data_IF_435333451295
#
_entry.id   IF_435333451295
#
_cell.length_a   1.000
_cell.length_b   1.000
_cell.length_c   1.000
_cell.angle_alpha   90.00
_cell.angle_beta   90.00
_cell.angle_gamma   90.00
#
_symmetry.space_group_name_H-M   'P 1'
#
loop_
_entity.id
_entity.type
_entity.pdbx_description
1 polymer ?
#
# COMPACT_ATOMS: atom_id res chain seq x y z
N UNK A 1 11.90 -46.90 20.92
CA UNK A 1 12.39 -44.65 20.70
C UNK A 1 10.61 -45.00 19.96
N UNK A 2 10.69 -45.68 18.98
CA UNK A 2 9.74 -46.40 18.14
C UNK A 2 8.30 -46.50 18.20
N UNK A 3 8.46 -47.57 19.88
CA UNK A 3 7.16 -48.33 19.78
C UNK A 3 6.24 -47.15 20.98
N UNK A 4 6.75 -46.04 21.53
CA UNK A 4 6.39 -44.72 22.38
C UNK A 4 5.86 -44.47 21.54
N UNK A 5 6.18 -43.90 20.41
CA UNK A 5 5.95 -43.12 19.16
C UNK A 5 4.41 -43.46 18.86
N UNK A 6 4.37 -44.79 18.38
CA UNK A 6 3.49 -45.66 17.57
C UNK A 6 1.99 -45.89 18.84
N UNK A 7 2.26 -46.12 19.72
CA UNK A 7 1.15 -46.37 21.10
C UNK A 7 0.85 -44.76 21.06
N UNK A 8 1.74 -43.89 20.95
CA UNK A 8 0.99 -42.42 21.37
C UNK A 8 0.23 -41.92 20.45
N UNK A 9 0.57 -42.02 19.16
CA UNK A 9 -0.31 -42.17 18.13
C UNK A 9 -1.66 -42.60 18.25
N UNK A 10 -1.76 -44.26 18.01
CA UNK A 10 -2.75 -44.91 18.51
C UNK A 10 -3.81 -44.37 19.43
N UNK A 11 -3.17 -43.93 20.65
CA UNK A 11 -4.05 -43.69 21.79
C UNK A 11 -4.37 -42.21 21.46
N UNK A 12 -3.85 -41.39 21.01
CA UNK A 12 -4.15 -39.73 20.16
C UNK A 12 -5.61 -40.45 19.08
N UNK A 13 -5.41 -41.03 18.45
CA UNK A 13 -6.23 -41.55 17.22
C UNK A 13 -7.74 -42.01 18.02
N UNK A 14 -7.77 -42.38 19.14
CA UNK A 14 -9.06 -42.45 20.21
C UNK A 14 -9.96 -41.21 20.53
N UNK A 15 -8.94 -40.22 20.62
CA UNK A 15 -9.36 -38.43 20.75
C UNK A 15 -9.18 -37.73 19.54
N UNK A 16 -9.85 -37.23 18.49
CA UNK A 16 -9.65 -36.58 17.03
C UNK A 16 -9.36 -35.05 17.68
N UNK A 17 -9.86 -34.95 18.68
CA UNK A 17 -9.99 -33.32 19.89
C UNK A 17 -8.78 -33.03 20.04
N UNK A 18 -8.42 -34.21 20.81
CA UNK A 18 -6.63 -33.79 21.67
C UNK A 18 -5.88 -33.78 20.74
N UNK A 19 -5.60 -34.73 19.61
CA UNK A 19 -4.38 -34.79 18.45
C UNK A 19 -4.33 -33.79 17.76
N UNK A 20 -5.59 -32.64 17.35
CA UNK A 20 -5.50 -31.44 16.88
C UNK A 20 -5.05 -30.28 17.41
N UNK A 21 -5.92 -30.06 19.23
CA UNK A 21 -5.17 -29.48 19.97
C UNK A 21 -3.58 -29.51 19.99
N UNK A 22 -2.62 -30.52 20.17
CA UNK A 22 -1.59 -31.03 20.64
C UNK A 22 -0.70 -30.45 19.12
N UNK A 23 -1.32 -30.33 17.77
CA UNK A 23 -0.74 -30.30 16.91
C UNK A 23 -0.89 -28.21 16.83
N UNK A 24 -2.31 -27.89 16.98
CA UNK A 24 -2.36 -26.38 17.27
C UNK A 24 -1.53 -25.63 18.25
N UNK A 25 -1.28 -26.23 19.27
CA UNK A 25 -0.26 -25.93 20.59
C UNK A 25 1.34 -25.93 20.49
N UNK A 26 1.66 -26.88 19.46
CA UNK A 26 3.27 -27.13 19.13
C UNK A 26 3.58 -25.81 17.95
N UNK A 27 2.19 -25.78 16.71
CA UNK A 27 2.50 -25.18 15.94
C UNK A 27 2.46 -23.17 16.54
N UNK A 28 1.83 -23.12 17.51
CA UNK A 28 2.17 -21.49 17.84
C UNK A 28 3.13 -21.67 18.92
N UNK A 29 3.39 -22.86 19.95
CA UNK A 29 5.22 -22.68 20.24
C UNK A 29 5.84 -22.29 19.50
N UNK A 30 5.91 -23.00 18.02
CA UNK A 30 7.31 -23.08 16.96
C UNK A 30 6.92 -21.02 16.41
N UNK A 31 5.33 -20.35 16.37
CA UNK A 31 5.17 -19.49 15.86
C UNK A 31 6.28 -17.98 16.49
N UNK A 32 5.28 -18.44 18.04
CA UNK A 32 5.64 -17.57 19.40
C UNK A 32 7.66 -17.77 19.56
N UNK A 33 7.87 -18.77 19.54
CA UNK A 33 9.66 -19.15 19.87
C UNK A 33 9.99 -18.23 18.80
N UNK A 34 9.64 -18.42 17.04
CA UNK A 34 10.42 -17.68 15.93
C UNK A 34 10.04 -16.28 16.19
N UNK A 35 9.02 -15.73 16.29
CA UNK A 35 8.75 -14.48 16.45
C UNK A 35 9.65 -13.64 17.62
N UNK A 36 9.79 -14.43 19.03
CA UNK A 36 10.84 -14.02 20.13
C UNK A 36 12.17 -13.97 18.70
N UNK A 37 12.40 -15.13 18.79
CA UNK A 37 13.97 -15.35 18.38
C UNK A 37 14.56 -13.90 17.03
N UNK A 38 13.95 -13.88 16.05
CA UNK A 38 13.27 -12.78 15.44
C UNK A 38 13.75 -11.26 15.65
N UNK A 39 12.79 -10.67 16.61
CA UNK A 39 12.94 -9.85 17.08
C UNK A 39 14.47 -9.56 17.59
N UNK A 40 14.50 -10.63 18.86
CA UNK A 40 15.90 -10.88 19.50
C UNK A 40 16.98 -10.23 18.61
N UNK A 41 16.94 -11.27 17.35
CA UNK A 41 18.28 -11.09 16.57
C UNK A 41 17.75 -9.96 15.80
N UNK A 42 16.97 -9.44 15.28
CA UNK A 42 16.72 -8.38 14.20
C UNK A 42 16.97 -7.18 14.88
N UNK A 43 16.56 -6.77 16.24
CA UNK A 43 16.54 -5.83 16.66
C UNK A 43 17.89 -5.12 17.58
N UNK A 44 18.38 -6.49 17.81
CA UNK A 44 19.71 -6.12 18.19
C UNK A 44 20.79 -6.23 17.34
N UNK A 45 20.81 -7.14 16.29
CA UNK A 45 21.90 -7.07 14.98
C UNK A 45 21.83 -5.41 14.39
N UNK A 46 20.33 -5.11 13.84
CA UNK A 46 20.02 -3.90 12.93
C UNK A 46 20.26 -3.23 13.91
N UNK A 47 20.11 -2.91 14.62
CA UNK A 47 20.35 -1.60 15.84
C UNK A 47 21.63 -0.98 15.94
N UNK A 48 22.48 -2.26 15.92
CA UNK A 48 24.18 -2.31 15.90
C UNK A 48 24.59 -1.89 14.60
N UNK A 49 24.16 -1.90 13.24
CA UNK A 49 24.26 -1.69 12.29
C UNK A 49 23.89 -0.27 11.71
N UNK A 50 22.90 0.01 11.94
CA UNK A 50 21.93 1.02 11.94
C UNK A 50 22.81 2.58 12.55
N UNK A 51 23.19 2.17 13.95
CA UNK A 51 23.98 3.12 14.83
C UNK A 51 25.56 3.10 14.02
N UNK A 52 26.15 2.70 12.91
CA UNK A 52 27.32 2.65 12.46
C UNK A 52 27.04 3.80 11.05
N UNK A 53 25.55 3.87 10.64
CA UNK A 53 25.33 4.41 9.29
C UNK A 53 24.71 5.91 9.21
N UNK A 54 25.43 6.96 8.80
CA UNK A 54 24.61 8.47 8.96
C UNK A 54 22.98 8.53 9.30
N UNK A 55 22.50 7.34 8.25
CA UNK A 55 21.07 7.29 8.95
C UNK A 55 20.41 7.35 10.20
N UNK A 56 21.26 6.26 10.93
CA UNK A 56 20.88 5.97 12.31
C UNK A 56 21.48 7.01 13.50
N UNK A 57 22.11 8.00 12.77
CA UNK A 57 22.72 8.88 13.94
C UNK A 57 21.55 9.91 14.43
N UNK A 58 20.72 10.19 13.74
CA UNK A 58 19.96 11.71 13.20
C UNK A 58 18.54 11.42 13.69
N UNK A 59 18.58 10.17 14.82
CA UNK A 59 17.01 10.14 15.54
C UNK A 59 15.30 9.98 14.79
N UNK A 60 16.05 9.67 13.11
CA UNK A 60 15.05 9.47 12.70
C UNK A 60 14.37 7.90 12.40
N UNK A 61 15.28 7.07 12.98
CA UNK A 61 14.96 5.70 13.50
C UNK A 61 14.24 5.67 14.76
N UNK A 62 12.85 6.50 14.97
CA UNK A 62 11.46 5.97 15.46
C UNK A 62 10.91 4.84 14.52
N UNK A 63 11.98 4.44 13.34
CA UNK A 63 11.49 3.41 12.23
C UNK A 63 11.79 2.12 12.81
N UNK A 64 11.69 1.71 14.19
CA UNK A 64 11.55 0.37 14.81
C UNK A 64 10.34 -0.38 13.80
N UNK A 65 9.87 0.01 14.01
CA UNK A 65 8.21 0.06 13.48
C UNK A 65 8.67 -1.19 11.89
N UNK A 66 9.31 -0.39 10.81
CA UNK A 66 9.83 -1.65 9.72
C UNK A 66 9.89 -2.31 10.04
N UNK A 67 11.13 -2.61 10.91
CA UNK A 67 11.85 -3.83 11.34
C UNK A 67 10.59 -5.02 12.04
N UNK A 68 10.22 -4.27 13.31
CA UNK A 68 8.94 -4.97 14.23
C UNK A 68 8.34 -5.37 13.29
N UNK A 69 7.62 -4.56 12.05
CA UNK A 69 6.63 -5.42 11.13
C UNK A 69 7.04 -6.26 10.44
N UNK A 70 8.34 -6.56 9.73
CA UNK A 70 9.20 -7.65 8.98
C UNK A 70 9.34 -8.53 10.11
N UNK A 71 9.40 -8.56 11.17
CA UNK A 71 9.30 -9.87 12.19
C UNK A 71 8.56 -10.21 12.60
N UNK A 72 7.01 -9.72 12.49
CA UNK A 72 5.74 -10.45 12.59
C UNK A 72 5.37 -10.93 11.54
N UNK A 73 5.90 -10.58 10.15
CA UNK A 73 6.21 -12.09 9.11
C UNK A 73 6.62 -13.50 9.02
N UNK A 74 6.96 -13.56 9.81
CA UNK A 74 7.71 -14.83 10.18
C UNK A 74 6.62 -15.80 10.96
N UNK A 75 5.85 -14.99 12.18
CA UNK A 75 5.55 -16.53 12.82
C UNK A 75 4.04 -16.56 11.57
N UNK A 76 4.16 -15.29 10.68
CA UNK A 76 2.83 -15.53 9.99
C UNK A 76 2.66 -16.64 8.64
N UNK A 77 4.06 -16.63 8.46
CA UNK A 77 4.56 -17.70 7.53
C UNK A 77 4.71 -19.13 7.76
N UNK A 78 5.02 -19.12 9.64
CA UNK A 78 5.04 -20.45 10.03
C UNK A 78 3.79 -20.93 9.95
N UNK A 79 2.41 -19.91 10.58
CA UNK A 79 1.44 -20.01 10.42
C UNK A 79 0.47 -20.42 9.54
N UNK A 80 0.92 -19.79 8.50
CA UNK A 80 -0.10 -20.15 6.98
C UNK A 80 0.47 -21.78 6.40
N UNK A 81 1.76 -21.83 6.80
CA UNK A 81 2.57 -23.17 6.52
C UNK A 81 2.28 -24.68 7.32
N UNK A 82 2.61 -24.01 8.36
CA UNK A 82 1.99 -24.99 9.13
C UNK A 82 0.52 -25.51 9.92
N UNK A 83 -0.02 -24.51 9.42
CA UNK A 83 -1.57 -25.09 9.44
C UNK A 83 -1.86 -26.36 9.07
N UNK A 84 -1.93 -26.79 7.58
CA UNK A 84 -1.54 -27.80 6.78
C UNK A 84 -1.06 -29.08 7.56
N UNK A 85 -0.08 -29.27 8.12
CA UNK A 85 0.59 -30.01 8.64
C UNK A 85 -0.47 -30.81 10.48
N UNK A 86 -1.65 -29.76 10.43
CA UNK A 86 -2.12 -30.02 11.51
C UNK A 86 -3.09 -31.13 11.20
N UNK A 87 -3.38 -32.23 11.52
CA UNK A 87 -4.18 -33.16 11.43
C UNK A 87 -5.69 -33.11 12.29
N UNK A 88 -6.96 -33.35 10.76
CA UNK A 88 -7.93 -33.14 11.76
C UNK A 88 -8.93 -32.08 11.85
N UNK A 89 -8.38 -30.82 11.34
CA UNK A 89 -9.24 -29.59 11.26
C UNK A 89 -9.86 -29.41 10.27
N UNK A 90 -11.20 -28.88 10.24
CA UNK A 90 -11.91 -28.70 9.16
C UNK A 90 -11.18 -28.10 8.01
N UNK A 91 -11.36 -28.42 6.84
CA UNK A 91 -10.74 -27.71 5.63
C UNK A 91 -10.88 -26.25 5.49
N UNK A 92 -12.06 -25.86 5.87
CA UNK A 92 -12.62 -24.22 6.01
C UNK A 92 -11.91 -23.83 7.00
N UNK A 93 -11.55 -24.39 7.86
CA UNK A 93 -10.66 -23.15 9.17
C UNK A 93 -9.11 -23.03 8.78
N UNK A 94 -8.88 -24.19 7.91
CA UNK A 94 -7.37 -24.53 7.40
C UNK A 94 -7.23 -23.43 6.45
N UNK A 95 -8.32 -23.49 5.16
CA UNK A 95 -8.32 -22.34 4.38
C UNK A 95 -8.36 -20.67 4.84
N UNK A 96 -9.38 -20.51 5.66
CA UNK A 96 -9.32 -19.45 6.13
C UNK A 96 -8.47 -18.53 6.98
N UNK A 97 -7.94 -19.74 7.74
CA UNK A 97 -6.72 -19.16 8.49
C UNK A 97 -4.96 -18.73 7.75
N UNK A 98 -5.37 -19.80 6.41
CA UNK A 98 -4.16 -19.63 5.72
C UNK A 98 -4.44 -17.98 4.94
N UNK A 99 -5.31 -18.05 4.56
CA UNK A 99 -5.75 -16.51 3.75
C UNK A 99 -5.86 -15.45 4.44
N UNK A 100 -5.91 -15.52 5.75
CA UNK A 100 -5.99 -14.51 6.90
C UNK A 100 -4.36 -13.76 7.12
N UNK A 101 -3.22 -15.54 7.25
CA UNK A 101 -1.91 -14.99 6.98
C UNK A 101 -1.74 -14.54 6.20
N UNK A 102 -1.90 -15.32 4.97
CA UNK A 102 -1.51 -14.67 3.67
C UNK A 102 -1.87 -12.68 3.63
N UNK A 103 -3.12 -12.52 3.78
CA UNK A 103 -3.38 -11.29 3.77
C UNK A 103 -2.72 -10.31 4.60
N UNK A 104 -2.36 -10.79 5.76
CA UNK A 104 -1.70 -9.92 6.71
C UNK A 104 -0.32 -9.44 6.32
N UNK A 105 0.24 -11.11 5.43
CA UNK A 105 1.81 -10.70 5.27
C UNK A 105 1.71 -9.97 4.19
N UNK A 106 0.91 -9.80 3.49
CA UNK A 106 0.87 -8.83 2.16
C UNK A 106 0.88 -7.86 2.65
N UNK A 107 -0.19 -7.21 3.20
CA UNK A 107 -0.20 -5.68 3.95
C UNK A 107 1.20 -5.37 5.17
N UNK A 108 1.85 -6.28 5.92
CA UNK A 108 3.04 -6.35 6.38
C UNK A 108 4.03 -5.39 5.59
N UNK A 109 4.05 -6.28 4.76
CA UNK A 109 5.06 -6.01 3.51
C UNK A 109 5.22 -4.77 2.73
N UNK A 110 3.19 -4.52 2.25
CA UNK A 110 3.31 -2.74 1.65
C UNK A 110 3.40 -1.63 2.86
N UNK A 111 3.28 -2.07 4.53
CA UNK A 111 3.57 -0.99 5.37
C UNK A 111 5.37 -1.01 5.55
N UNK A 112 5.63 -2.05 5.33
CA UNK A 112 7.02 -2.33 5.07
C UNK A 112 7.86 -1.12 4.67
N UNK A 113 7.67 -1.33 3.08
CA UNK A 113 7.57 -0.76 2.04
C UNK A 113 7.44 0.44 2.00
N UNK A 114 6.29 1.55 2.54
CA UNK A 114 6.24 2.41 2.74
C UNK A 114 6.72 2.75 3.83
N UNK A 115 7.20 2.52 4.72
CA UNK A 115 8.08 3.04 5.93
C UNK A 115 9.39 3.13 5.08
N UNK A 116 10.17 2.47 4.50
CA UNK A 116 11.34 2.76 3.64
C UNK A 116 11.19 4.11 2.70
N UNK A 117 10.33 3.75 1.85
CA UNK A 117 9.97 5.62 1.17
C UNK A 117 10.13 6.73 2.18
N UNK A 118 9.49 6.30 2.91
CA UNK A 118 9.29 7.30 3.99
C UNK A 118 10.63 7.79 4.16
N UNK A 119 11.38 6.89 4.90
CA UNK A 119 12.86 7.27 5.25
C UNK A 119 13.64 7.49 4.12
N UNK A 120 13.56 7.08 2.96
CA UNK A 120 14.09 7.38 1.92
C UNK A 120 14.01 9.21 1.51
N UNK A 121 12.36 9.71 1.32
CA UNK A 121 12.01 10.90 1.40
C UNK A 121 12.53 11.84 2.37
N UNK A 122 12.68 11.37 3.86
CA UNK A 122 13.18 11.85 4.81
C UNK A 122 14.76 12.43 4.84
N UNK A 123 15.72 11.56 4.36
CA UNK A 123 16.86 11.59 4.23
C UNK A 123 17.40 12.06 2.87
N UNK A 124 16.33 12.15 1.76
CA UNK A 124 16.12 13.11 0.41
C UNK A 124 16.24 14.64 1.06
N UNK A 125 14.84 14.97 1.59
CA UNK A 125 14.83 16.45 2.55
C UNK A 125 15.85 16.54 3.35
N UNK A 126 16.55 16.14 3.62
CA UNK A 126 17.68 17.19 4.53
C UNK A 126 19.19 17.50 3.77
N UNK A 127 19.16 16.91 2.39
CA UNK A 127 20.22 17.36 1.45
C UNK A 127 19.73 19.05 1.26
N UNK A 128 20.74 20.31 1.39
CA UNK A 128 20.99 21.73 1.57
C UNK A 128 19.66 21.82 -0.16
N UNK A 129 20.05 20.94 -1.01
CA UNK A 129 19.50 21.38 -2.53
C UNK A 129 17.90 20.49 -2.70
N UNK A 130 17.43 19.94 -1.57
CA UNK A 130 16.05 18.93 -1.83
C UNK A 130 14.93 20.16 -1.72
N UNK A 131 14.82 21.86 -1.56
CA UNK A 131 14.20 22.39 -1.62
C UNK A 131 13.76 22.98 -3.40
N UNK A 132 14.84 22.99 -4.41
CA UNK A 132 14.76 22.86 -5.46
C UNK A 132 14.06 21.74 -6.10
N UNK A 133 13.81 20.54 -5.44
CA UNK A 133 12.87 19.36 -6.08
C UNK A 133 12.18 18.90 -5.07
N UNK A 134 11.07 19.51 -5.17
CA UNK A 134 10.50 18.13 -3.88
C UNK A 134 10.00 17.13 -4.25
N UNK A 135 10.36 15.82 -4.09
CA UNK A 135 9.98 14.65 -4.22
C UNK A 135 9.27 14.16 -3.63
N UNK A 136 8.37 14.40 -2.87
CA UNK A 136 7.26 14.34 -1.60
C UNK A 136 6.17 13.42 -2.33
N UNK A 137 5.19 14.48 -3.25
CA UNK A 137 4.22 14.23 -4.40
C UNK A 137 4.31 12.65 -4.90
N UNK A 138 5.49 12.84 -5.78
CA UNK A 138 5.99 11.17 -6.54
C UNK A 138 5.89 9.88 -5.57
N UNK A 139 6.80 10.65 -4.29
CA UNK A 139 6.43 9.31 -3.11
C UNK A 139 5.28 9.01 -2.52
N UNK A 140 4.44 9.97 -2.36
CA UNK A 140 2.42 10.08 -1.96
C UNK A 140 2.11 8.69 -3.09
N UNK A 141 2.18 9.52 -4.45
CA UNK A 141 2.04 8.62 -5.37
C UNK A 141 2.31 7.29 -5.91
N UNK A 142 3.41 6.88 -5.33
CA UNK A 142 4.01 5.79 -5.23
C UNK A 142 3.58 4.41 -4.09
N UNK A 143 3.32 5.51 -2.45
CA UNK A 143 2.65 5.08 -1.34
C UNK A 143 1.06 4.69 -2.06
N UNK A 144 0.40 5.47 -2.55
CA UNK A 144 -1.11 5.25 -3.05
C UNK A 144 -1.09 3.86 -3.93
N UNK A 145 -0.27 4.03 -5.06
CA UNK A 145 -0.26 2.62 -5.87
C UNK A 145 0.06 1.36 -5.20
N UNK A 146 1.23 1.43 -4.55
CA UNK A 146 1.74 0.40 -3.50
C UNK A 146 0.41 -0.24 -2.87
N UNK A 147 -0.26 0.36 -1.72
CA UNK A 147 -1.52 0.18 -1.07
C UNK A 147 -2.36 -0.23 -1.84
N UNK A 148 -2.66 0.39 -3.12
CA UNK A 148 -3.58 -0.66 -3.95
C UNK A 148 -3.44 -1.64 -4.60
N UNK A 149 -2.16 -2.13 -4.67
CA UNK A 149 -2.43 -3.08 -5.31
C UNK A 149 -2.35 -4.01 -3.97
N UNK A 150 -2.02 -3.84 -2.85
CA UNK A 150 -1.35 -4.71 -1.50
C UNK A 150 -3.03 -4.68 -1.12
N UNK A 151 -4.18 -3.97 -1.55
CA UNK A 151 -5.15 -4.23 -1.39
C UNK A 151 -6.12 -5.29 -1.81
N UNK A 152 -5.95 -5.10 -3.54
CA UNK A 152 -6.16 -6.50 -4.38
C UNK A 152 -5.49 -7.92 -4.19
N UNK A 153 -4.36 -7.91 -3.69
CA UNK A 153 -3.54 -9.05 -3.16
C UNK A 153 -4.40 -9.91 -2.31
N UNK A 154 -5.03 -8.83 -0.93
CA UNK A 154 -5.56 -9.21 0.44
C UNK A 154 -6.40 -9.75 -0.34
N UNK A 155 -7.46 -8.91 -1.15
CA UNK A 155 -8.53 -9.78 -1.21
C UNK A 155 -9.24 -10.77 -1.68
N UNK A 156 -8.24 -10.84 -3.16
CA UNK A 156 -7.51 -11.97 -4.05
C UNK A 156 -7.16 -13.55 -2.82
N UNK A 157 -6.81 -12.96 -1.92
CA UNK A 157 -6.10 -14.14 -1.11
C UNK A 157 -6.77 -14.38 -0.17
N UNK A 158 -8.26 -13.24 0.29
CA UNK A 158 -8.86 -13.65 1.36
C UNK A 158 -10.55 -14.55 0.51
N UNK A 159 -10.29 -14.29 -0.81
CA UNK A 159 -11.90 -15.15 -1.42
C UNK A 159 -10.92 -16.48 -2.29
N UNK A 160 -9.82 -16.37 -1.85
CA UNK A 160 -9.12 -17.94 -2.74
C UNK A 160 -9.05 -17.50 -3.95
N UNK A 161 -8.93 -16.57 -5.15
CA UNK A 161 -8.73 -16.22 -6.17
C UNK A 161 -7.96 -15.27 -6.82
N UNK A 162 -7.13 -15.85 -8.39
CA UNK A 162 -6.23 -14.71 -8.67
C UNK A 162 -6.16 -13.25 -8.96
N UNK A 163 -5.42 -12.99 -8.35
CA UNK A 163 -5.46 -10.93 -8.45
C UNK A 163 -5.26 -10.92 -9.37
N UNK A 164 -4.50 -11.73 -10.34
CA UNK A 164 -5.28 -10.92 -11.99
C UNK A 164 -6.69 -11.51 -12.41
N UNK A 165 -7.69 -12.04 -11.76
CA UNK A 165 -8.98 -12.23 -12.39
C UNK A 165 -9.54 -11.05 -11.52
N UNK A 166 -9.20 -10.54 -10.24
CA UNK A 166 -9.97 -9.23 -9.92
C UNK A 166 -9.18 -8.41 -10.53
N UNK A 167 -8.41 -7.93 -10.74
CA UNK A 167 -7.61 -7.09 -11.77
C UNK A 167 -7.84 -6.66 -12.95
N UNK A 168 -8.30 -7.67 -13.62
CA UNK A 168 -9.12 -7.67 -14.84
C UNK A 168 -10.53 -7.26 -15.12
N UNK A 169 -11.51 -7.74 -14.07
CA UNK A 169 -12.77 -7.12 -13.64
C UNK A 169 -12.79 -5.88 -13.07
N UNK A 170 -11.92 -5.12 -12.35
CA UNK A 170 -11.81 -3.97 -12.15
C UNK A 170 -11.27 -3.38 -12.73
N UNK A 171 -10.10 -3.51 -14.18
CA UNK A 171 -9.65 -2.99 -15.32
C UNK A 171 -10.85 -3.03 -16.24
N UNK A 172 -11.70 -4.43 -16.56
CA UNK A 172 -12.95 -4.23 -17.44
C UNK A 172 -14.18 -3.08 -17.17
N UNK A 173 -14.21 -3.34 -16.03
CA UNK A 173 -15.14 -2.17 -15.26
C UNK A 173 -14.45 -0.46 -15.57
N UNK A 174 -13.21 -0.27 -15.07
CA UNK A 174 -12.88 1.10 -15.43
C UNK A 174 -12.92 1.41 -17.17
N UNK A 175 -12.39 0.38 -17.61
CA UNK A 175 -12.52 0.39 -19.11
C UNK A 175 -14.49 1.00 -19.97
N UNK A 176 -14.87 0.23 -19.03
CA UNK A 176 -16.19 0.28 -19.96
C UNK A 176 -16.82 1.75 -18.92
N UNK A 177 -16.48 1.82 -18.08
CA UNK A 177 -16.84 3.70 -17.21
C UNK A 177 -15.82 4.46 -18.23
N UNK A 178 -14.98 4.19 -18.43
CA UNK A 178 -13.90 5.29 -19.66
C UNK A 178 -14.89 5.12 -20.50
N UNK A 179 -15.07 4.21 -21.13
CA UNK A 179 -16.04 4.42 -22.22
C UNK A 179 -17.35 5.52 -22.29
N UNK A 180 -18.28 4.94 -21.20
CA UNK A 180 -19.16 5.69 -21.19
C UNK A 180 -19.50 7.26 -20.80
N UNK A 181 -18.39 7.47 -19.96
CA UNK A 181 -17.95 8.65 -19.29
C UNK A 181 -16.95 9.86 -20.65
N UNK A 182 -16.57 9.12 -21.58
CA UNK A 182 -15.34 9.30 -22.50
C UNK A 182 -15.31 10.73 -22.86
N UNK A 183 -16.86 11.27 -23.16
CA UNK A 183 -17.06 12.52 -23.86
C UNK A 183 -16.89 13.84 -22.64
N UNK A 184 -17.66 13.48 -21.62
CA UNK A 184 -17.48 14.09 -20.47
C UNK A 184 -15.69 14.63 -19.43
N UNK A 185 -15.57 13.15 -19.99
CA UNK A 185 -13.70 13.83 -19.10
C UNK A 185 -13.14 14.19 -20.79
N UNK A 186 -13.58 14.16 -21.37
CA UNK A 186 -12.62 15.10 -22.86
C UNK A 186 -13.01 16.76 -22.58
N UNK A 187 -14.58 16.40 -22.39
CA UNK A 187 -15.61 18.04 -21.78
C UNK A 187 -14.36 18.65 -20.90
N UNK A 188 -14.48 17.90 -19.79
CA UNK A 188 -13.72 18.51 -18.61
C UNK A 188 -12.18 18.86 -18.69
N UNK A 189 -11.23 17.88 -19.81
CA UNK A 189 -9.42 18.28 -20.24
C UNK A 189 -9.85 19.27 -20.96
N UNK A 190 -10.64 19.40 -21.66
CA UNK A 190 -10.96 20.68 -22.93
C UNK A 190 -11.02 22.40 -21.71
N UNK A 191 -11.61 21.91 -20.96
CA UNK A 191 -12.09 23.50 -19.87
C UNK A 191 -11.19 23.70 -18.84
N UNK A 192 -10.64 22.40 -18.77
CA UNK A 192 -8.79 22.83 -17.65
C UNK A 192 -8.01 23.58 -19.13
N UNK A 193 -7.78 22.77 -20.18
CA UNK A 193 -6.62 23.14 -21.14
C UNK A 193 -7.19 24.85 -21.51
N UNK A 194 -8.28 24.93 -21.71
CA UNK A 194 -8.49 26.33 -21.82
C UNK A 194 -8.83 28.01 -20.87
N UNK A 195 -9.03 27.18 -19.68
CA UNK A 195 -8.65 28.15 -18.63
C UNK A 195 -7.21 28.07 -18.10
N UNK A 196 -6.34 26.89 -18.55
CA UNK A 196 -4.80 27.18 -18.21
C UNK A 196 -4.42 27.70 -19.43
N UNK A 197 -5.15 27.89 -20.39
CA UNK A 197 -4.60 28.74 -22.05
C UNK A 197 -5.17 30.23 -21.54
N UNK A 198 -4.38 30.93 -21.14
CA UNK A 198 -4.34 32.44 -21.05
C UNK A 198 -3.90 33.00 -22.39
N UNK A 199 -5.13 32.92 -22.72
CA UNK A 199 -5.07 33.71 -24.06
C UNK A 199 -5.42 35.29 -23.73
N UNK A 200 -5.89 36.03 -22.94
CA UNK A 200 -5.49 37.33 -22.63
C UNK A 200 -5.25 37.03 -21.14
N UNK A 201 -4.41 38.26 -20.32
CA UNK A 201 -4.10 38.45 -19.17
C UNK A 201 -4.89 39.79 -19.10
N UNK A 202 -5.20 40.13 -17.64
CA UNK A 202 -5.51 41.13 -17.05
C UNK A 202 -4.69 41.97 -17.46
N UNK A 203 -4.81 43.56 -18.29
CA UNK A 203 -3.81 44.97 -18.56
C UNK A 203 -3.50 43.96 -20.10
N UNK A 204 -4.12 43.57 -20.92
CA UNK A 204 -4.27 43.00 -22.39
C UNK A 204 -5.11 44.07 -22.91
N UNK A 205 -4.63 44.86 -23.76
CA UNK A 205 -5.97 45.72 -24.59
C UNK A 205 -6.79 44.76 -25.29
N UNK A 206 -7.80 44.75 -25.49
CA UNK A 206 -8.83 43.96 -26.52
C UNK A 206 -9.78 44.89 -27.43
N UNK A 207 -9.79 44.55 -28.38
CA UNK A 207 -10.82 45.24 -29.49
C UNK A 207 -11.71 44.16 -30.13
N UNK A 208 -13.29 44.32 -30.01
CA UNK A 208 -14.31 44.08 -30.76
C UNK A 208 -15.11 44.95 -31.21
N UNK A 209 -14.51 45.13 -32.68
CA UNK A 209 -15.59 45.69 -33.46
C UNK A 209 -17.41 45.34 -33.47
N UNK A 210 -17.69 44.33 -33.43
CA UNK A 210 -18.87 44.01 -33.49
C UNK A 210 -19.82 44.41 -31.86
N UNK A 211 -19.04 44.84 -31.18
CA UNK A 211 -19.94 45.17 -29.88
C UNK A 211 -19.41 46.38 -29.34
N UNK A 212 -18.07 47.10 -30.08
CA UNK A 212 -17.93 48.43 -30.09
C UNK A 212 -17.04 48.73 -28.66
N UNK A 213 -16.52 47.18 -27.94
CA UNK A 213 -15.81 47.27 -27.28
C UNK A 213 -14.08 47.65 -27.72
N UNK A 214 -13.61 48.70 -26.99
CA UNK A 214 -12.47 48.63 -26.91
C UNK A 214 -11.28 49.54 -25.77
N UNK A 215 -10.34 48.87 -25.19
CA UNK A 215 -10.12 49.09 -24.25
C UNK A 215 -9.28 47.80 -22.91
N UNK A 216 -9.03 48.49 -22.17
CA UNK A 216 -7.99 47.77 -21.26
C UNK A 216 -8.97 46.39 -20.36
N UNK A 217 -8.47 45.37 -20.26
CA UNK A 217 -8.98 44.04 -19.63
C UNK A 217 -9.06 44.62 -18.26
N UNK A 218 -10.51 44.63 -17.27
CA UNK A 218 -10.37 45.27 -15.92
C UNK A 218 -10.39 43.77 -14.80
N UNK A 219 -11.08 42.97 -15.37
CA UNK A 219 -11.39 41.48 -14.96
C UNK A 219 -11.81 40.29 -15.73
N UNK A 220 -10.89 38.88 -15.44
CA UNK A 220 -11.42 38.05 -16.34
C UNK A 220 -12.70 36.73 -15.22
N UNK A 221 -13.48 36.41 -15.90
CA UNK A 221 -14.56 35.35 -15.44
C UNK A 221 -13.94 34.11 -16.30
N UNK A 222 -14.87 32.90 -15.75
CA UNK A 222 -14.83 31.71 -16.74
C UNK A 222 -15.86 31.54 -17.64
N UNK A 223 -16.17 32.93 -18.36
CA UNK A 223 -16.92 32.52 -19.48
C UNK A 223 -17.51 34.35 -19.99
N UNK A 224 -16.45 35.19 -18.98
CA UNK A 224 -17.02 36.45 -19.85
C UNK A 224 -15.46 37.50 -19.14
N UNK A 225 -15.41 38.69 -19.76
CA UNK A 225 -14.46 39.02 -19.83
C UNK A 225 -15.31 40.80 -19.53
N UNK A 226 -14.54 41.55 -18.52
CA UNK A 226 -15.33 42.92 -18.21
C UNK A 226 -14.15 43.61 -19.07
N UNK A 227 -14.33 44.75 -20.00
CA UNK A 227 -13.46 45.71 -20.26
C UNK A 227 -13.83 47.18 -19.79
N UNK A 228 -12.75 47.68 -19.46
CA UNK A 228 -12.75 49.48 -19.42
C UNK A 228 -12.92 49.67 -20.75
N UNK A 229 -13.79 50.46 -21.26
CA UNK A 229 -14.48 50.78 -23.18
C UNK A 229 -13.58 52.24 -22.93
N UNK A 230 -12.88 52.93 -23.56
CA UNK A 230 -12.56 54.04 -24.08
C UNK A 230 -12.95 54.63 -25.27
N UNK A 231 -13.55 54.14 -26.06
CA UNK A 231 -14.93 54.41 -27.33
C UNK A 231 -16.17 55.48 -26.70
#
# INVERSE_FOLDING_TARGET
MNDLYSNTQQWLEHYPSLYSLTGISLLLLAAWLANWVVKRILLRGLYRALKATPIGQDGSLHDSRVIARLANIVPALIISVGITLVPNLPEAAVAVTGNVCSAFIVLTIALAISGVLTLLNNGYQKRPNAHLKPIKGYVQVVKILLFAIAAILMVASLIDRSPLILLSGLGAMAAVLMLIFQDTLLSLVASVQISSSDIVRVGDWIEMPQLNADGDVIDIALHTVKVQNYA
#
